data_IF_261827634606
#
_entry.id   IF_261827634606
#
_cell.length_a   1.000
_cell.length_b   1.000
_cell.length_c   1.000
_cell.angle_alpha   90.00
_cell.angle_beta   90.00
_cell.angle_gamma   90.00
#
_symmetry.space_group_name_H-M   'P 1'
#
loop_
_entity.id
_entity.type
_entity.pdbx_description
1 polymer ?
#
# COMPACT_ATOMS: atom_id res chain seq x y z
N UNK A 1 9.40 11.59 -22.35
CA UNK A 1 9.80 10.06 -22.25
C UNK A 1 9.27 8.93 -22.98
N UNK A 2 9.90 8.35 -23.29
CA UNK A 2 9.26 7.30 -23.68
C UNK A 2 8.26 6.31 -22.66
N UNK A 3 7.24 5.96 -22.78
CA UNK A 3 5.71 5.56 -21.38
C UNK A 3 6.68 4.40 -21.18
N UNK A 4 6.88 3.95 -20.20
CA UNK A 4 8.15 2.67 -20.12
C UNK A 4 6.71 1.49 -19.19
N UNK A 5 5.77 1.40 -19.79
CA UNK A 5 4.94 -0.04 -19.48
C UNK A 5 4.95 -0.68 -18.36
N UNK A 6 6.23 -1.66 -19.13
CA UNK A 6 6.19 -2.15 -18.25
C UNK A 6 7.24 -2.87 -17.01
N UNK A 7 8.54 -1.58 -17.41
CA UNK A 7 8.84 -0.86 -16.06
C UNK A 7 8.66 -0.64 -15.10
N UNK A 8 7.51 0.57 -14.87
CA UNK A 8 6.50 1.00 -14.48
C UNK A 8 5.48 -0.19 -13.32
N UNK A 9 5.06 -1.21 -14.00
CA UNK A 9 4.83 -2.25 -13.79
C UNK A 9 5.40 -3.10 -12.83
N UNK A 10 6.64 -3.54 -13.01
CA UNK A 10 7.59 -4.06 -12.30
C UNK A 10 7.97 -3.48 -10.98
N UNK A 11 8.28 -2.10 -10.98
CA UNK A 11 8.57 -1.57 -9.93
C UNK A 11 7.26 -1.08 -9.16
N UNK A 12 6.10 -0.99 -9.34
CA UNK A 12 4.82 -1.19 -8.40
C UNK A 12 4.89 -2.51 -7.95
N UNK A 13 5.24 -3.83 -8.53
CA UNK A 13 4.99 -4.73 -8.03
C UNK A 13 6.48 -5.06 -7.09
N UNK A 14 7.52 -5.10 -7.26
CA UNK A 14 8.88 -4.88 -6.57
C UNK A 14 8.58 -4.09 -4.73
N UNK A 15 7.85 -3.42 -5.39
CA UNK A 15 7.52 -1.86 -4.74
C UNK A 15 7.10 -2.37 -3.69
N UNK A 16 5.70 -3.01 -4.01
CA UNK A 16 4.69 -3.64 -3.15
C UNK A 16 5.25 -4.96 -2.30
N UNK A 17 5.98 -5.40 -3.06
CA UNK A 17 6.16 -6.75 -2.06
C UNK A 17 7.44 -6.09 -1.55
N UNK A 18 7.73 -5.19 -1.34
CA UNK A 18 9.23 -4.51 -0.55
C UNK A 18 8.57 -3.83 0.66
N UNK A 19 7.75 -3.60 0.69
CA UNK A 19 6.85 -2.70 1.38
C UNK A 19 6.02 -3.97 2.54
N UNK A 20 5.32 -5.07 1.75
CA UNK A 20 4.86 -5.66 2.54
C UNK A 20 5.78 -6.62 3.63
N UNK A 21 7.17 -7.12 2.97
CA UNK A 21 7.92 -7.57 4.06
C UNK A 21 8.74 -6.51 4.74
N UNK A 22 8.09 -5.23 4.62
CA UNK A 22 9.22 -4.09 5.87
C UNK A 22 7.80 -4.69 6.99
N UNK A 23 6.48 -4.39 6.45
CA UNK A 23 5.04 -4.68 7.40
C UNK A 23 5.53 -5.96 8.07
N UNK A 24 5.72 -7.02 7.90
CA UNK A 24 5.82 -8.29 8.06
C UNK A 24 7.05 -8.10 9.30
N UNK A 25 7.70 -7.76 8.92
CA UNK A 25 9.49 -7.09 9.73
C UNK A 25 9.10 -6.58 10.76
N UNK A 26 8.20 -5.62 10.98
CA UNK A 26 7.66 -4.58 11.90
C UNK A 26 6.86 -5.21 12.49
N UNK A 27 5.84 -6.18 12.27
CA UNK A 27 4.90 -7.15 13.29
C UNK A 27 5.76 -7.77 14.50
N UNK A 28 6.67 -7.74 15.07
CA UNK A 28 7.60 -8.59 15.88
C UNK A 28 7.56 -7.27 16.94
N UNK A 29 7.94 -5.97 16.58
CA UNK A 29 8.03 -4.96 17.22
C UNK A 29 7.10 -4.45 17.76
N UNK A 30 5.84 -4.89 17.51
CA UNK A 30 4.74 -4.25 18.36
C UNK A 30 3.72 -3.30 17.36
N UNK A 31 4.42 -2.97 15.78
CA UNK A 31 3.78 -2.26 15.08
C UNK A 31 2.55 -2.98 14.67
N UNK A 32 1.21 -3.13 15.14
CA UNK A 32 0.16 -3.64 14.67
C UNK A 32 -0.38 -2.93 13.47
N UNK A 33 0.28 -2.64 12.49
CA UNK A 33 -0.24 -2.27 11.03
C UNK A 33 -0.03 -3.63 10.72
N UNK A 34 -1.56 -4.42 10.35
CA UNK A 34 -2.42 -4.93 9.25
C UNK A 34 -2.95 -4.61 8.51
N UNK A 35 -2.26 -3.56 6.95
CA UNK A 35 -3.32 -3.10 5.96
C UNK A 35 -3.34 -4.29 5.20
N UNK A 36 -2.97 -5.70 5.71
CA UNK A 36 -3.35 -6.78 4.45
C UNK A 36 -4.44 -7.50 4.63
N UNK A 37 -4.67 -7.22 6.40
CA UNK A 37 -6.39 -7.85 6.92
C UNK A 37 -7.42 -6.64 7.07
N UNK A 38 -6.68 -5.34 6.96
CA UNK A 38 -7.31 -4.61 6.78
C UNK A 38 -8.20 -4.37 5.49
N UNK A 39 -7.30 -4.88 4.27
CA UNK A 39 -8.23 -4.99 3.26
C UNK A 39 -8.91 -6.26 3.24
N UNK A 40 -8.34 -7.58 3.96
CA UNK A 40 -9.42 -8.55 4.01
C UNK A 40 -10.92 -8.38 4.54
N UNK A 41 -10.66 -7.39 5.87
CA UNK A 41 -11.81 -7.05 6.46
C UNK A 41 -12.81 -6.07 5.64
N UNK A 42 -12.34 -5.51 4.65
CA UNK A 42 -12.97 -4.43 3.61
C UNK A 42 -13.94 -5.35 2.60
N UNK A 43 -13.19 -6.40 2.10
CA UNK A 43 -14.02 -7.23 1.45
C UNK A 43 -14.70 -8.65 1.97
N UNK A 44 -14.92 -8.28 3.40
CA UNK A 44 -15.71 -9.38 4.50
C UNK A 44 -14.91 -10.73 4.57
N UNK A 45 -13.54 -10.66 4.21
CA UNK A 45 -12.54 -11.90 4.56
C UNK A 45 -11.84 -12.02 5.62
N UNK A 46 -11.98 -13.26 6.16
CA UNK A 46 -11.11 -13.41 7.38
C UNK A 46 -10.38 -14.46 7.59
N UNK A 47 -9.52 -14.73 8.55
CA UNK A 47 -8.13 -15.17 8.66
C UNK A 47 -7.30 -15.22 7.35
N UNK A 48 -6.59 -16.51 7.31
CA UNK A 48 -5.47 -16.71 6.27
C UNK A 48 -5.79 -15.95 5.11
N UNK A 49 -7.42 -16.57 4.67
CA UNK A 49 -7.97 -15.89 3.31
C UNK A 49 -7.76 -14.16 3.07
N UNK A 50 -8.53 -13.49 4.02
CA UNK A 50 -8.43 -11.95 4.19
C UNK A 50 -6.91 -11.59 3.76
N UNK A 51 -6.04 -11.75 4.57
CA UNK A 51 -4.55 -11.88 4.55
C UNK A 51 -4.01 -12.08 2.94
N UNK A 52 -4.26 -13.12 2.26
CA UNK A 52 -3.85 -13.19 0.64
C UNK A 52 -4.28 -12.52 0.38
N UNK A 53 -5.52 -11.87 0.09
CA UNK A 53 -6.40 -11.28 -0.24
C UNK A 53 -5.82 -9.75 -0.38
N UNK A 54 -5.66 -9.21 0.69
CA UNK A 54 -5.18 -8.44 1.25
C UNK A 54 -4.27 -7.63 0.81
N UNK A 55 -2.80 -8.97 0.33
CA UNK A 55 -1.71 -8.51 0.02
C UNK A 55 -1.92 -8.67 -1.28
N UNK A 56 -2.73 -9.28 -2.44
CA UNK A 56 -2.61 -8.96 -4.10
C UNK A 56 -3.38 -7.61 -4.01
N UNK A 57 -4.82 -7.33 -3.25
CA UNK A 57 -5.30 -6.07 -3.74
C UNK A 57 -4.10 -4.77 -3.27
N UNK A 58 -3.63 -5.14 -2.17
CA UNK A 58 -2.22 -3.90 -1.90
C UNK A 58 -0.91 -4.42 -3.15
N UNK A 59 -0.59 -5.26 -3.73
CA UNK A 59 0.46 -5.47 -4.61
C UNK A 59 -0.38 -5.27 -6.82
N UNK A 60 -1.71 -5.31 -6.40
CA UNK A 60 -2.03 -4.99 -7.76
C UNK A 60 -2.29 -3.13 -7.54
N UNK A 61 -2.83 -2.64 -6.58
CA UNK A 61 -2.86 -1.15 -5.80
C UNK A 61 -1.61 -0.97 -6.45
N UNK A 62 -0.35 -1.05 -5.91
CA UNK A 62 1.00 -0.80 -6.16
C UNK A 62 1.36 -0.45 -7.77
N UNK A 63 1.26 -1.54 -8.54
CA UNK A 63 0.87 -1.58 -10.13
C UNK A 63 0.68 -0.59 -10.77
N UNK A 64 -0.78 -0.16 -9.96
CA UNK A 64 -1.72 0.58 -10.92
C UNK A 64 -1.10 1.95 -10.06
N UNK A 65 -0.79 2.44 -8.95
CA UNK A 65 -0.01 3.59 -8.45
C UNK A 65 1.10 4.03 -9.20
N UNK A 66 1.75 3.05 -9.31
CA UNK A 66 3.55 3.38 -9.93
C UNK A 66 3.32 3.73 -11.81
N UNK A 67 2.10 3.32 -12.35
CA UNK A 67 1.57 3.47 -13.73
C UNK A 67 1.38 5.08 -13.56
N UNK A 68 0.92 5.48 -12.40
CA UNK A 68 -0.04 6.74 -12.88
C UNK A 68 1.01 7.29 -12.23
N UNK A 69 2.21 7.24 -11.39
CA UNK A 69 3.41 7.86 -11.33
C UNK A 69 4.24 8.07 -12.51
N UNK A 70 4.22 6.98 -13.25
CA UNK A 70 5.07 6.84 -14.45
C UNK A 70 4.56 7.47 -15.43
N UNK A 71 3.04 7.92 -15.73
CA UNK A 71 2.11 8.83 -16.41
C UNK A 71 2.14 10.46 -16.06
N UNK A 72 2.53 10.51 -14.60
CA UNK A 72 2.46 12.03 -14.02
C UNK A 72 3.73 12.43 -14.80
N UNK A 73 4.93 11.81 -14.19
CA UNK A 73 6.27 12.37 -15.00
C UNK A 73 6.55 12.10 -16.37
N UNK A 74 5.82 11.82 -16.92
CA UNK A 74 5.96 11.88 -18.55
C UNK A 74 5.63 13.08 -19.36
N UNK A 75 4.11 13.21 -18.50
CA UNK A 75 3.33 14.34 -18.91
C UNK A 75 4.03 15.57 -18.42
N UNK A 76 4.62 15.59 -16.98
CA UNK A 76 5.29 16.67 -16.15
C UNK A 76 6.99 16.80 -17.35
N UNK A 77 7.33 16.18 -18.18
CA UNK A 77 8.42 15.94 -18.51
C UNK A 77 9.91 15.88 -17.94
N UNK A 78 9.53 15.25 -16.84
CA UNK A 78 10.63 14.88 -15.83
C UNK A 78 12.07 13.74 -16.31
N UNK A 79 13.02 14.42 -17.08
CA UNK A 79 13.77 13.61 -17.76
C UNK A 79 14.94 13.50 -16.96
N UNK A 80 15.25 14.28 -15.83
CA UNK A 80 16.69 14.33 -14.88
C UNK A 80 16.26 13.52 -13.45
N UNK A 81 17.01 13.12 -12.83
CA UNK A 81 17.22 12.88 -11.57
C UNK A 81 16.26 11.71 -10.79
N UNK A 82 15.85 10.85 -11.59
CA UNK A 82 14.19 9.52 -11.91
C UNK A 82 14.77 9.09 -9.86
N UNK A 83 16.11 8.86 -9.88
CA UNK A 83 16.18 8.38 -8.62
C UNK A 83 15.56 9.17 -7.21
N UNK A 84 15.81 10.42 -7.39
CA UNK A 84 15.58 11.74 -6.27
C UNK A 84 14.26 11.52 -6.40
N UNK A 85 13.37 11.37 -7.63
CA UNK A 85 11.83 11.03 -7.46
C UNK A 85 11.25 10.22 -6.86
N UNK A 86 11.89 8.86 -6.63
CA UNK A 86 11.78 7.59 -6.28
C UNK A 86 12.00 8.06 -4.64
N UNK A 87 12.51 8.63 -4.50
CA UNK A 87 12.66 8.60 -3.26
C UNK A 87 12.11 9.63 -2.00
N UNK A 88 11.37 10.84 -3.00
CA UNK A 88 10.67 11.46 -2.80
C UNK A 88 9.30 11.03 -2.59
N UNK A 89 8.77 10.16 -3.38
CA UNK A 89 7.67 9.77 -3.60
C UNK A 89 7.85 8.48 -2.68
N UNK A 90 8.75 7.56 -2.35
CA UNK A 90 8.98 6.59 -0.83
C UNK A 90 8.20 7.28 0.34
N UNK A 91 9.39 8.40 0.56
CA UNK A 91 8.76 9.32 1.59
C UNK A 91 7.39 9.92 1.88
N UNK A 92 6.65 10.19 0.46
CA UNK A 92 5.24 10.84 0.41
C UNK A 92 4.84 9.43 0.94
N UNK A 93 4.73 8.34 0.71
CA UNK A 93 3.88 7.05 0.59
C UNK A 93 4.58 6.60 2.08
N UNK A 94 5.53 6.74 2.46
CA UNK A 94 5.37 6.11 3.82
C UNK A 94 4.93 7.42 5.36
N UNK A 95 5.17 8.84 4.73
CA UNK A 95 4.22 9.25 5.68
C UNK A 95 2.53 9.21 5.28
N UNK A 96 2.31 8.90 4.69
CA UNK A 96 0.78 8.79 4.23
C UNK A 96 0.40 7.54 4.78
N UNK A 97 1.42 6.18 4.68
CA UNK A 97 0.98 5.02 5.16
C UNK A 97 1.25 5.35 6.94
N UNK A 98 1.84 5.83 7.31
CA UNK A 98 2.48 6.14 8.62
C UNK A 98 1.50 7.08 9.34
N UNK A 99 0.89 7.73 8.76
CA UNK A 99 0.00 9.11 9.56
C UNK A 99 -1.56 8.98 9.23
N UNK A 100 -1.83 8.38 7.85
CA UNK A 100 -3.58 8.22 8.18
C UNK A 100 -3.97 6.91 7.99
N UNK A 101 -2.82 5.93 7.54
CA UNK A 101 -3.39 4.44 7.42
C UNK A 101 -3.07 3.54 8.72
N UNK A 102 -2.26 3.87 9.31
CA UNK A 102 -1.89 3.46 10.63
C UNK A 102 -2.71 3.11 11.29
N UNK A 103 -3.51 4.59 11.79
CA UNK A 103 -3.78 4.99 12.89
C UNK A 103 -5.65 4.27 12.26
N UNK A 104 -5.93 4.62 11.13
CA UNK A 104 -7.03 4.13 10.24
C UNK A 104 -6.56 1.98 10.39
N UNK A 105 -6.24 1.67 10.06
CA UNK A 105 -5.99 0.40 10.42
C UNK A 105 -6.36 -0.16 11.50
N UNK A 106 -5.85 0.34 12.55
CA UNK A 106 -5.88 -0.23 13.89
C UNK A 106 -7.18 0.50 14.55
N UNK A 107 -8.05 0.95 13.86
CA UNK A 107 -9.41 1.83 14.13
C UNK A 107 -10.50 0.51 13.84
N UNK A 108 -9.95 0.32 12.45
CA UNK A 108 -10.72 -0.67 11.97
C UNK A 108 -10.48 -2.48 12.36
N UNK A 109 -9.70 -2.83 12.33
CA UNK A 109 -9.07 -3.91 13.50
C UNK A 109 -9.68 -4.21 14.57
N UNK A 110 -9.46 -3.14 15.88
CA UNK A 110 -10.08 -3.15 16.68
C UNK A 110 -11.61 -3.04 17.23
N UNK A 111 -12.49 -2.67 15.51
CA UNK A 111 -13.48 -2.54 15.71
C UNK A 111 -14.24 -4.05 15.34
N UNK A 112 -13.52 -4.75 14.56
CA UNK A 112 -13.53 -6.25 13.98
C UNK A 112 -13.75 -7.15 15.12
N UNK A 113 -13.04 -6.92 16.33
CA UNK A 113 -13.28 -7.73 17.30
C UNK A 113 -14.04 -7.64 18.31
N UNK A 114 -14.50 -6.18 18.10
CA UNK A 114 -16.03 -6.13 19.15
C UNK A 114 -17.16 -5.81 18.69
N UNK A 115 -17.58 -6.36 17.68
CA UNK A 115 -18.63 -6.40 16.72
C UNK A 115 -19.34 -5.27 16.53
N UNK A 116 -18.91 -4.17 16.84
CA UNK A 116 -19.45 -2.66 16.71
C UNK A 116 -20.05 -2.19 14.96
N UNK A 117 -21.56 -1.93 14.87
CA UNK A 117 -21.93 -1.92 13.29
C UNK A 117 -22.11 -0.71 13.71
N UNK A 118 -21.28 0.13 13.36
CA UNK A 118 -20.94 1.79 13.06
C UNK A 118 -20.14 1.78 11.69
N UNK A 119 -21.04 2.71 10.44
CA UNK A 119 -20.77 3.44 9.66
C UNK A 119 -18.87 3.85 9.28
N UNK A 120 -18.15 3.34 8.07
CA UNK A 120 -16.64 3.83 8.36
C UNK A 120 -15.66 3.21 7.79
N UNK A 121 -15.72 1.44 7.90
CA UNK A 121 -15.28 1.15 7.38
C UNK A 121 -15.29 -0.15 6.25
N UNK A 122 -16.44 0.56 5.50
CA UNK A 122 -16.80 0.10 4.10
C UNK A 122 -16.64 0.61 3.05
#
# INVERSE_FOLDING_TARGET
>A
MEFQFWPAVVAGVVGGAAMSMLDWMMKPMGMRMDPHQMWGTMMKLHGGLGYAIGFVVHVVLSAAIALLYALFFDVVGVEANLWAWGLVGGALHWAIAGGMVCPWSRRCILRSRIGSPRRGCS
#
